data_IF_024096574413
#
_entry.id   IF_024096574413
#
_cell.length_a   1.000
_cell.length_b   1.000
_cell.length_c   1.000
_cell.angle_alpha   90.00
_cell.angle_beta   90.00
_cell.angle_gamma   90.00
#
_symmetry.space_group_name_H-M   'P 1'
#
loop_
_entity.id
_entity.type
_entity.pdbx_description
1 polymer ?
#
# COMPACT_ATOMS: atom_id res chain seq x y z
N UNK A 1 -4.87 2.94 -24.13
CA UNK A 1 -5.01 1.82 -23.69
C UNK A 1 -4.52 1.07 -22.16
N UNK A 2 -3.37 1.07 -22.47
CA UNK A 2 -2.11 0.23 -21.70
C UNK A 2 -2.23 1.29 -20.34
N UNK A 3 -2.22 2.38 -20.60
CA UNK A 3 -1.80 3.45 -19.55
C UNK A 3 -3.04 3.41 -18.45
N UNK A 4 -4.41 3.17 -18.57
CA UNK A 4 -5.20 2.64 -17.34
C UNK A 4 -4.62 1.70 -16.68
N UNK A 5 -4.33 0.59 -17.30
CA UNK A 5 -4.10 -0.89 -16.61
C UNK A 5 -2.30 -0.55 -15.56
N UNK A 6 -1.49 0.31 -16.62
CA UNK A 6 -0.51 0.46 -15.90
C UNK A 6 -0.44 1.10 -14.51
N UNK A 7 -1.32 2.39 -14.55
CA UNK A 7 -1.45 2.93 -13.60
C UNK A 7 -2.22 2.28 -12.11
N UNK A 8 -2.99 1.59 -12.77
CA UNK A 8 -3.61 0.43 -11.34
C UNK A 8 -2.67 -0.65 -10.99
N UNK A 9 -1.95 -1.16 -11.89
CA UNK A 9 -0.87 -1.69 -11.12
C UNK A 9 0.09 -0.71 -10.53
N UNK A 10 0.45 -0.21 -10.89
CA UNK A 10 1.80 0.79 -10.31
C UNK A 10 1.46 1.34 -8.72
N UNK A 11 0.37 1.42 -8.84
CA UNK A 11 -1.07 1.94 -7.33
C UNK A 11 -0.85 0.18 -6.52
N UNK A 12 -1.19 -0.60 -7.60
CA UNK A 12 -1.56 -2.19 -6.80
C UNK A 12 -0.26 -2.29 -5.83
N UNK A 13 0.83 -2.45 -6.72
CA UNK A 13 2.55 -2.69 -6.33
C UNK A 13 3.02 -1.55 -5.12
N UNK A 14 2.27 -0.32 -5.08
CA UNK A 14 2.97 0.22 -4.27
C UNK A 14 2.05 -0.40 -2.91
N UNK A 15 0.90 -0.80 -2.64
CA UNK A 15 -0.32 -0.40 -1.67
C UNK A 15 0.85 -2.29 -1.20
N UNK A 16 1.21 -3.23 -2.25
CA UNK A 16 1.67 -4.23 -2.05
C UNK A 16 3.00 -4.42 -1.29
N UNK A 17 3.74 -3.54 -2.12
CA UNK A 17 4.74 -3.58 -1.13
C UNK A 17 5.24 -2.77 -0.03
N UNK A 18 4.50 -2.15 0.11
CA UNK A 18 4.12 -1.38 1.79
C UNK A 18 3.55 -1.78 2.94
N UNK A 19 2.81 -2.40 2.59
CA UNK A 19 2.05 -3.67 3.44
C UNK A 19 2.80 -4.27 4.87
N UNK A 20 3.83 -4.80 4.06
CA UNK A 20 4.93 -5.29 5.43
C UNK A 20 5.49 -4.87 6.59
N UNK A 21 5.81 -3.72 5.42
CA UNK A 21 6.67 -2.02 6.50
C UNK A 21 4.92 -2.28 7.28
N UNK A 22 4.24 -1.61 7.16
CA UNK A 22 2.80 -0.73 7.36
C UNK A 22 3.00 -2.16 8.91
N UNK A 23 2.51 -3.34 8.89
CA UNK A 23 2.56 -4.65 9.80
C UNK A 23 3.76 -4.20 10.46
N UNK A 24 4.82 -3.93 10.17
CA UNK A 24 5.81 -3.89 11.50
C UNK A 24 6.01 -2.35 12.03
N UNK A 25 5.57 -1.71 11.69
CA UNK A 25 5.35 -0.46 12.23
C UNK A 25 3.89 -0.68 13.06
N UNK A 26 3.06 -1.28 13.15
CA UNK A 26 2.31 -1.31 13.61
C UNK A 26 2.52 -2.26 15.04
N UNK A 27 3.97 -3.42 14.95
CA UNK A 27 3.99 -4.26 16.24
C UNK A 27 4.79 -3.09 16.87
N UNK A 28 5.70 -2.06 16.73
CA UNK A 28 6.33 -1.74 17.52
C UNK A 28 6.25 0.18 18.04
N UNK A 29 5.17 0.26 17.00
CA UNK A 29 4.32 1.73 17.58
C UNK A 29 3.49 1.79 17.76
N UNK A 30 2.91 2.45 18.50
CA UNK A 30 1.52 2.14 19.19
C UNK A 30 0.57 3.13 19.01
N UNK A 31 1.02 4.65 17.74
CA UNK A 31 0.20 5.48 17.06
C UNK A 31 0.21 5.63 16.01
N UNK A 32 -0.63 6.48 14.96
CA UNK A 32 -1.28 6.17 14.04
C UNK A 32 0.27 7.92 13.76
N UNK A 33 0.08 8.65 14.46
CA UNK A 33 1.15 9.93 14.68
C UNK A 33 2.39 9.12 14.35
N UNK A 34 2.41 8.45 15.50
CA UNK A 34 4.31 7.79 15.71
C UNK A 34 4.74 6.96 14.00
N UNK A 35 3.42 6.47 13.26
CA UNK A 35 3.75 5.47 12.04
C UNK A 35 4.08 6.63 11.24
N UNK A 36 3.59 7.29 11.00
CA UNK A 36 3.32 8.51 10.15
C UNK A 36 4.66 9.48 10.07
N UNK A 37 5.10 9.76 11.05
CA UNK A 37 6.09 10.53 11.01
C UNK A 37 7.23 9.32 10.86
N UNK A 38 7.37 7.95 11.38
CA UNK A 38 8.30 7.18 11.08
C UNK A 38 8.50 7.07 9.46
N UNK A 39 7.29 6.88 8.96
CA UNK A 39 7.34 6.88 7.10
C UNK A 39 8.16 8.27 6.37
N UNK A 40 7.64 9.20 7.08
CA UNK A 40 8.60 10.80 6.24
C UNK A 40 9.36 10.75 6.57
N UNK A 41 9.84 10.37 8.28
CA UNK A 41 11.49 10.26 8.22
C UNK A 41 12.37 9.13 7.27
N UNK A 42 11.93 8.34 6.95
CA UNK A 42 12.40 7.21 5.86
C UNK A 42 12.01 7.77 4.57
N UNK A 43 11.39 9.10 4.32
CA UNK A 43 11.07 9.37 2.77
C UNK A 43 10.38 8.36 1.92
N UNK A 44 9.45 7.71 2.89
CA UNK A 44 8.79 6.96 1.92
C UNK A 44 7.05 8.06 2.58
N UNK A 45 6.48 7.97 0.94
CA UNK A 45 5.89 8.88 1.18
C UNK A 45 4.71 8.61 0.71
N UNK A 46 3.34 9.20 0.02
CA UNK A 46 2.27 8.33 -0.24
C UNK A 46 2.29 8.18 -1.73
N UNK A 47 1.54 8.00 -1.97
CA UNK A 47 1.42 7.27 -3.58
C UNK A 47 1.57 8.06 -4.81
N UNK A 48 1.25 9.23 -4.00
CA UNK A 48 0.62 10.93 -4.90
C UNK A 48 2.15 11.70 -4.57
N UNK A 49 3.08 11.40 -3.75
CA UNK A 49 4.11 12.10 -3.29
C UNK A 49 4.09 13.00 -1.98
N UNK A 50 3.12 12.91 -1.53
CA UNK A 50 2.38 13.83 -0.10
C UNK A 50 3.06 13.36 1.13
N UNK A 51 3.63 13.99 1.96
CA UNK A 51 3.62 13.10 3.30
C UNK A 51 2.63 12.71 3.71
N UNK A 52 3.08 11.27 4.83
CA UNK A 52 1.85 11.18 5.78
C UNK A 52 1.20 11.55 6.61
N UNK A 53 -0.04 12.01 7.05
CA UNK A 53 -0.38 12.53 8.49
C UNK A 53 -1.02 10.89 9.58
N UNK A 54 -1.29 11.32 10.17
CA UNK A 54 -2.05 10.40 10.98
C UNK A 54 -3.45 10.02 10.25
N UNK A 55 -4.18 10.80 9.66
CA UNK A 55 -5.83 10.07 9.23
C UNK A 55 -5.46 9.74 8.16
N UNK A 56 -4.60 10.25 7.07
CA UNK A 56 -4.89 9.44 5.67
C UNK A 56 -3.64 7.94 5.93
N UNK A 57 -3.01 7.89 6.85
CA UNK A 57 -2.63 6.84 7.29
C UNK A 57 -3.01 5.91 7.69
N UNK A 58 -4.21 5.97 8.51
CA UNK A 58 -5.23 5.23 9.07
C UNK A 58 -6.18 4.50 8.22
N UNK A 59 -6.57 4.92 7.11
CA UNK A 59 -7.34 5.36 6.03
C UNK A 59 -6.57 4.25 5.33
N UNK A 60 -5.54 4.38 4.97
CA UNK A 60 -5.03 4.03 4.06
C UNK A 60 -4.61 2.21 4.39
N UNK A 61 -4.16 2.51 5.48
CA UNK A 61 -3.77 0.79 6.15
C UNK A 61 -4.84 0.16 6.26
N UNK A 62 -6.36 0.76 6.78
CA UNK A 62 -8.13 0.19 6.60
C UNK A 62 -8.00 0.14 5.60
N UNK A 63 -8.06 0.48 4.56
CA UNK A 63 -8.29 -0.08 3.10
C UNK A 63 -7.89 -0.98 2.33
N UNK A 64 -7.23 -2.08 3.40
CA UNK A 64 -7.06 -3.38 2.69
C UNK A 64 -7.54 -4.13 3.44
N UNK A 65 -8.66 -4.13 4.20
CA UNK A 65 -9.99 -4.92 4.62
C UNK A 65 -10.90 -4.10 3.94
N UNK A 66 -10.75 -3.66 3.40
CA UNK A 66 -12.13 -2.55 2.42
C UNK A 66 -14.02 -3.83 2.66
N UNK A 67 -13.06 -4.71 2.18
CA UNK A 67 -14.54 -5.80 2.13
C UNK A 67 -14.71 -6.43 3.37
N UNK A 68 -14.15 -6.40 4.11
CA UNK A 68 -14.21 -7.31 5.35
C UNK A 68 -13.54 -8.71 5.74
N UNK A 69 -12.92 -8.69 4.19
CA UNK A 69 -11.95 -9.84 4.31
C UNK A 69 -10.50 -9.41 5.16
N UNK A 70 -9.92 -10.58 5.63
CA UNK A 70 -8.12 -10.41 5.74
C UNK A 70 -7.51 -10.44 4.56
N UNK A 71 -6.52 -8.73 4.73
CA UNK A 71 -5.83 -8.65 3.57
C UNK A 71 -4.79 -10.13 3.50
N UNK A 72 -4.70 -10.57 1.98
CA UNK A 72 -3.89 -11.91 1.72
C UNK A 72 -2.65 -11.16 1.21
N UNK A 73 -1.37 -11.18 1.33
CA UNK A 73 -0.73 -10.38 0.86
C UNK A 73 0.01 -11.36 -0.14
N UNK A 74 -0.11 -12.76 -0.03
CA UNK A 74 0.16 -13.57 -1.54
C UNK A 74 -0.74 -13.67 -2.49
N UNK A 75 -2.28 -13.13 -1.99
CA UNK A 75 -3.21 -13.50 -3.14
C UNK A 75 -3.21 -12.35 -3.64
N UNK A 76 -2.88 -11.13 -3.30
CA UNK A 76 -2.44 -9.63 -3.69
C UNK A 76 -1.72 -9.80 -4.96
N UNK A 77 -0.29 -10.52 -4.13
CA UNK A 77 0.50 -10.93 -5.52
C UNK A 77 0.24 -11.59 -6.68
N UNK A 78 -0.24 -12.35 -6.53
CA UNK A 78 -0.66 -13.00 -7.90
C UNK A 78 -1.66 -12.35 -8.61
N UNK A 79 -2.41 -11.42 -7.60
CA UNK A 79 -3.19 -10.94 -8.85
C UNK A 79 -2.23 -9.64 -9.33
N UNK A 80 -0.91 -9.19 -9.26
CA UNK A 80 -0.15 -8.27 -9.70
C UNK A 80 0.82 -9.15 -10.44
N UNK A 81 0.77 -10.44 -10.60
CA UNK A 81 1.39 -11.34 -11.36
C UNK A 81 0.35 -11.35 -13.01
N UNK A 82 -0.82 -11.61 -12.31
CA UNK A 82 -1.53 -11.41 -13.62
C UNK A 82 -1.54 -10.10 -14.54
N UNK A 83 -1.58 -9.33 -13.83
CA UNK A 83 -1.89 -7.43 -14.25
C UNK A 83 -0.30 -7.82 -15.47
N UNK A 84 0.56 -8.17 -14.45
CA UNK A 84 1.64 -7.62 -15.34
C UNK A 84 1.33 -8.70 -16.82
N UNK A 85 0.79 -9.97 -16.61
CA UNK A 85 1.38 -10.96 -17.84
C UNK A 85 0.47 -10.63 -18.78
N UNK A 86 -0.82 -8.99 -18.67
CA UNK A 86 -1.73 -8.73 -19.49
C UNK A 86 -1.42 -7.87 -20.36
N UNK A 87 -0.23 -6.40 -19.32
CA UNK A 87 0.99 -5.97 -20.23
C UNK A 87 1.87 -6.25 -21.05
N UNK A 88 2.02 -7.49 -20.77
CA UNK A 88 3.15 -7.77 -21.56
C UNK A 88 2.21 -9.03 -22.93
N UNK A 89 1.38 -8.90 -23.44
CA UNK A 89 0.38 -9.10 -24.54
C UNK A 89 0.66 -7.94 -25.36
#
# INVERSE_FOLDING_TARGET
MNETLLAVLDKERFRHDLFPHLLSLNETLDSWHHRAVALNSEGIYTYFGKKWTRGNLELFFKSFWANGSEYSWHKHNDQINKLEALLMQ
#
